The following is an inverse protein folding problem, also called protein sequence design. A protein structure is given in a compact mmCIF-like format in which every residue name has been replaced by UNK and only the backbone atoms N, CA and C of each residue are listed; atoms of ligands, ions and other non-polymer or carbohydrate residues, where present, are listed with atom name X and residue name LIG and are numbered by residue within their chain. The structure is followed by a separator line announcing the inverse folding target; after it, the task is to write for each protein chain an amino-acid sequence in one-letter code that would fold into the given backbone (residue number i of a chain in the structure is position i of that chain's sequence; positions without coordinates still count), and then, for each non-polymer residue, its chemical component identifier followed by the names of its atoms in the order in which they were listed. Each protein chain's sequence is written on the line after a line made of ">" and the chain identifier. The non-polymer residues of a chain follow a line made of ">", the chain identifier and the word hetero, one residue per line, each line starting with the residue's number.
data_IF_494851158862
#
_entry.id   IF_494851158862
#
_cell.length_a   1.000
_cell.length_b   1.000
_cell.length_c   1.000
_cell.angle_alpha   90.00
_cell.angle_beta   90.00
_cell.angle_gamma   90.00
#
_symmetry.space_group_name_H-M   'P 1'
#
loop_
_entity.id
_entity.type
_entity.pdbx_description
1 polymer ?
#
# COMPACT_ATOMS: atom_id res chain seq x y z
N UNK A 1 -35.31 -12.76 -1.43
CA UNK A 1 -34.40 -11.37 -1.09
C UNK A 1 -32.95 -11.37 -1.24
N UNK A 2 -32.69 -10.50 -1.73
CA UNK A 2 -31.49 -10.51 -2.27
C UNK A 2 -30.49 -9.91 -0.68
N UNK A 3 -28.93 -9.98 -0.69
CA UNK A 3 -28.24 -9.55 0.30
C UNK A 3 -28.28 -8.22 0.66
N UNK A 4 -28.72 -7.44 -0.98
CA UNK A 4 -29.07 -6.19 -0.65
C UNK A 4 -30.34 -5.32 -0.36
N UNK A 5 -31.49 -6.92 -0.07
CA UNK A 5 -32.13 -6.27 0.38
C UNK A 5 -32.45 -6.35 2.16
N UNK A 6 -31.65 -7.56 2.51
CA UNK A 6 -31.35 -7.35 3.71
C UNK A 6 -30.45 -6.22 4.34
N UNK A 7 -29.91 -5.70 3.72
CA UNK A 7 -28.61 -4.92 4.30
C UNK A 7 -29.54 -3.27 4.26
N UNK A 8 -30.42 -3.19 3.14
CA UNK A 8 -31.28 -2.02 3.17
C UNK A 8 -32.13 -1.76 4.14
N UNK A 9 -32.84 -3.26 4.56
CA UNK A 9 -33.39 -2.96 5.62
C UNK A 9 -32.77 -3.27 7.35
N UNK A 10 -31.97 -3.29 7.52
CA UNK A 10 -30.78 -3.56 8.63
C UNK A 10 -30.27 -2.44 8.36
N UNK A 11 -30.04 -1.28 7.64
CA UNK A 11 -29.44 -0.03 7.71
C UNK A 11 -30.45 1.18 7.87
N UNK A 12 -31.27 0.88 7.70
CA UNK A 12 -32.58 2.03 7.64
C UNK A 12 -33.68 1.65 9.37
N UNK A 13 -33.70 1.00 9.87
CA UNK A 13 -33.41 0.53 11.23
C UNK A 13 -32.23 2.10 11.84
N UNK A 14 -31.19 2.01 11.50
CA UNK A 14 -30.24 2.64 12.38
C UNK A 14 -30.00 4.16 11.56
N UNK A 15 -30.50 4.42 10.60
CA UNK A 15 -30.52 6.02 9.89
C UNK A 15 -31.69 6.13 9.42
N UNK A 16 -32.29 7.25 9.01
CA UNK A 16 -33.38 7.89 9.17
C UNK A 16 -32.91 8.60 7.55
N UNK A 17 -31.89 8.43 6.77
CA UNK A 17 -32.05 8.60 5.74
C UNK A 17 -31.99 7.29 4.64
N UNK A 18 -32.53 7.16 3.17
CA UNK A 18 -32.73 6.52 2.71
C UNK A 18 -31.59 5.46 2.38
N UNK A 19 -30.85 4.59 2.85
CA UNK A 19 -29.32 4.08 2.80
C UNK A 19 -29.45 3.65 1.21
N UNK A 20 -28.74 3.97 0.34
CA UNK A 20 -28.41 3.41 -0.84
C UNK A 20 -27.34 2.07 -0.91
N UNK A 21 -28.02 0.96 -1.11
CA UNK A 21 -27.05 0.00 -1.48
C UNK A 21 -26.92 -0.97 -2.48
N UNK A 22 -25.60 -0.32 -3.37
CA UNK A 22 -25.25 -1.09 -4.58
C UNK A 22 -24.48 -2.45 -4.43
N UNK A 23 -25.28 -3.27 -5.10
CA UNK A 23 -24.18 -4.68 -5.02
C UNK A 23 -24.04 -4.73 -6.99
N UNK A 24 -22.32 -4.93 -7.12
CA UNK A 24 -21.55 -5.35 -8.61
C UNK A 24 -20.51 -6.72 -8.08
N UNK A 25 -20.52 -7.50 -8.95
CA UNK A 25 -19.59 -8.41 -9.41
C UNK A 25 -17.98 -7.78 -9.05
N UNK A 26 -17.11 -8.41 -8.57
CA UNK A 26 -15.66 -8.05 -8.62
C UNK A 26 -14.99 -7.84 -10.16
N UNK A 27 -15.63 -8.31 -11.01
CA UNK A 27 -15.28 -8.18 -12.72
C UNK A 27 -16.27 -6.59 -13.30
N UNK A 28 -17.31 -6.29 -12.88
CA UNK A 28 -17.77 -5.53 -13.13
C UNK A 28 -17.06 -4.12 -13.30
N UNK A 29 -17.54 -2.95 -14.49
CA UNK A 29 -16.91 -2.03 -14.85
C UNK A 29 -17.93 -1.16 -14.06
N UNK A 30 -17.49 -0.48 -12.64
CA UNK A 30 -18.12 0.21 -12.23
C UNK A 30 -18.32 1.88 -12.96
N UNK A 31 -19.23 2.43 -12.43
CA UNK A 31 -19.75 3.88 -12.79
C UNK A 31 -18.35 4.77 -12.21
N UNK A 32 -18.17 5.66 -12.34
CA UNK A 32 -17.29 6.38 -12.03
C UNK A 32 -17.78 7.31 -10.05
N UNK A 33 -18.80 7.61 -10.10
CA UNK A 33 -19.52 7.85 -8.56
C UNK A 33 -18.58 6.23 -7.81
N UNK A 34 -19.05 5.27 -8.32
CA UNK A 34 -19.08 3.89 -7.30
C UNK A 34 -17.70 3.68 -6.98
N UNK A 35 -16.64 4.09 -8.11
CA UNK A 35 -15.24 4.20 -7.70
C UNK A 35 -15.09 4.93 -6.90
N UNK A 36 -15.31 6.18 -6.75
CA UNK A 36 -15.12 7.30 -5.99
C UNK A 36 -15.43 6.73 -4.41
N UNK A 37 -16.66 6.59 -4.89
CA UNK A 37 -17.33 6.12 -3.28
C UNK A 37 -16.79 5.35 -2.47
N UNK A 38 -16.63 3.67 -3.32
CA UNK A 38 -15.71 2.93 -2.78
C UNK A 38 -14.25 3.06 -2.10
N UNK A 39 -13.38 3.77 -3.09
CA UNK A 39 -12.12 4.89 -2.53
C UNK A 39 -11.92 5.00 -1.01
N UNK A 40 -14.15 6.19 -0.95
CA UNK A 40 -13.59 6.92 0.48
C UNK A 40 -14.52 6.26 1.23
N UNK A 41 -15.10 4.92 1.23
CA UNK A 41 -16.13 4.22 1.83
C UNK A 41 -14.94 3.43 3.08
N UNK A 42 -15.52 3.47 4.54
CA UNK A 42 -15.38 2.45 5.43
C UNK A 42 -15.71 0.98 5.47
N UNK A 43 -14.93 -0.23 5.77
CA UNK A 43 -15.47 -1.54 5.41
C UNK A 43 -16.01 -2.15 6.34
N UNK A 44 -17.25 -2.37 6.26
CA UNK A 44 -18.21 -3.29 7.40
C UNK A 44 -17.72 -4.45 7.26
N UNK A 45 -17.48 -5.22 8.20
CA UNK A 45 -17.19 -6.61 8.01
C UNK A 45 -17.32 -7.37 9.26
N UNK A 46 -17.81 -8.92 9.04
CA UNK A 46 -17.99 -9.85 10.69
C UNK A 46 -16.67 -10.75 10.22
N UNK A 47 -15.70 -10.37 9.48
CA UNK A 47 -14.25 -11.58 10.11
C UNK A 47 -13.09 -11.04 9.57
N UNK A 48 -12.36 -11.74 10.16
CA UNK A 48 -10.84 -11.25 10.31
C UNK A 48 -10.25 -10.74 9.59
N UNK A 49 -9.74 -9.49 9.83
CA UNK A 49 -8.63 -8.66 9.34
C UNK A 49 -7.70 -9.65 8.43
N UNK A 50 -7.61 -10.03 6.94
CA UNK A 50 -6.57 -9.86 6.53
C UNK A 50 -5.31 -8.36 6.31
N UNK A 51 -4.55 -8.01 7.36
CA UNK A 51 -3.87 -7.12 7.69
C UNK A 51 -2.78 -6.76 6.06
N UNK A 52 -2.84 -5.93 5.39
CA UNK A 52 -1.86 -5.61 4.22
C UNK A 52 -0.66 -5.30 4.95
N UNK A 53 0.73 -5.75 4.88
CA UNK A 53 1.52 -5.31 5.37
C UNK A 53 2.57 -4.38 4.97
N UNK A 54 2.32 -3.10 5.26
CA UNK A 54 3.41 -1.76 4.56
C UNK A 54 4.64 -1.92 5.20
N UNK A 55 5.34 -2.01 3.76
CA UNK A 55 7.75 -2.62 3.80
C UNK A 55 7.70 -0.86 4.12
N UNK A 56 8.59 -1.30 5.18
CA UNK A 56 9.75 0.18 5.11
C UNK A 56 11.08 -0.26 4.18
N UNK A 57 10.99 1.58 3.63
CA UNK A 57 11.84 2.01 2.34
C UNK A 57 13.02 1.95 3.50
N UNK A 58 13.22 3.07 4.70
CA UNK A 58 14.23 3.55 5.23
C UNK A 58 14.76 2.67 6.87
N UNK A 59 15.74 2.97 7.42
CA UNK A 59 16.34 1.94 8.61
C UNK A 59 15.67 2.77 9.51
N UNK A 60 15.82 4.41 9.17
CA UNK A 60 14.91 5.19 10.32
C UNK A 60 14.35 6.55 9.97
N UNK A 61 13.43 7.57 10.80
CA UNK A 61 14.03 8.90 10.21
C UNK A 61 13.79 9.21 11.63
N UNK A 62 14.83 10.45 10.95
CA UNK A 62 15.35 11.90 12.09
C UNK A 62 14.42 12.71 12.59
N UNK A 63 14.28 13.57 13.11
CA UNK A 63 13.01 14.58 13.10
C UNK A 63 13.57 16.23 12.44
N UNK A 64 15.11 15.89 12.37
CA UNK A 64 15.20 17.00 11.66
C UNK A 64 15.96 17.01 10.23
N UNK A 65 16.53 15.83 10.00
CA UNK A 65 17.33 15.50 9.12
C UNK A 65 16.75 13.79 8.07
N UNK A 66 15.81 14.31 8.42
CA UNK A 66 14.57 12.93 7.91
C UNK A 66 14.58 11.52 7.88
N UNK A 67 13.97 10.77 6.99
CA UNK A 67 15.00 9.59 6.66
C UNK A 67 16.40 9.07 6.39
N UNK A 68 16.81 7.85 6.72
CA UNK A 68 18.08 7.16 6.37
C UNK A 68 17.90 5.85 6.18
N UNK A 69 19.74 5.34 5.62
CA UNK A 69 19.85 4.11 6.02
C UNK A 69 21.39 4.28 6.71
N UNK A 70 21.19 3.11 7.31
CA UNK A 70 22.18 2.89 8.60
C UNK A 70 22.98 2.26 7.24
N UNK A 71 24.85 2.90 8.25
CA UNK A 71 26.13 2.68 6.98
C UNK A 71 26.15 1.17 6.99
N UNK A 72 25.45 -0.17 8.01
CA UNK A 72 25.56 -1.66 7.75
C UNK A 72 23.96 -2.27 7.22
N UNK A 73 23.69 -1.13 6.46
CA UNK A 73 22.11 -1.88 5.47
C UNK A 73 22.74 -2.92 4.49
N UNK A 74 21.82 -4.10 4.50
CA UNK A 74 22.26 -4.89 4.02
C UNK A 74 22.55 -5.02 2.37
N UNK A 75 23.35 -5.41 1.65
CA UNK A 75 23.11 -5.28 -0.04
C UNK A 75 22.86 -6.71 -0.31
N UNK A 76 22.11 -6.54 -1.60
CA UNK A 76 20.85 -7.70 -2.25
C UNK A 76 21.35 -7.22 -3.65
N UNK A 77 22.27 -8.15 -4.89
CA UNK A 77 22.71 -8.21 -5.61
C UNK A 77 22.39 -9.64 -6.46
N UNK A 78 23.22 -9.97 -7.60
CA UNK A 78 22.61 -10.91 -8.46
C UNK A 78 21.90 -11.48 -8.86
N UNK A 79 21.37 -12.85 -9.45
CA UNK A 79 20.40 -12.90 -9.61
C UNK A 79 19.13 -13.20 -8.86
N UNK A 80 19.85 -13.19 -7.42
CA UNK A 80 18.82 -12.61 -6.14
C UNK A 80 17.62 -11.39 -6.42
N UNK A 81 18.89 -10.76 -6.34
CA UNK A 81 18.51 -9.09 -6.53
C UNK A 81 17.23 -9.13 -7.49
N UNK A 82 18.24 -9.34 -8.71
CA UNK A 82 17.52 -9.14 -10.08
C UNK A 82 15.83 -9.97 -10.15
N UNK A 83 15.58 -10.85 -9.14
CA UNK A 83 14.46 -11.21 -9.13
C UNK A 83 13.62 -10.88 -8.37
N UNK A 84 13.67 -10.29 -6.90
CA UNK A 84 13.33 -9.31 -6.26
C UNK A 84 12.66 -8.26 -7.05
N UNK A 85 13.85 -7.79 -7.33
CA UNK A 85 13.47 -6.36 -8.11
C UNK A 85 12.34 -6.46 -9.34
N UNK A 86 12.16 -7.80 -9.95
CA UNK A 86 11.59 -7.85 -11.23
C UNK A 86 10.10 -8.40 -10.31
N UNK A 87 10.44 -9.11 -9.31
CA UNK A 87 8.83 -8.72 -8.52
C UNK A 87 8.34 -7.87 -8.23
N UNK A 88 8.84 -6.47 -7.24
CA UNK A 88 8.41 -5.43 -6.59
C UNK A 88 8.22 -4.73 -8.22
N UNK A 89 8.66 -4.76 -9.11
CA UNK A 89 7.98 -4.11 -10.02
C UNK A 89 6.70 -4.50 -11.23
N UNK A 90 6.70 -5.92 -10.77
CA UNK A 90 5.47 -6.31 -11.11
C UNK A 90 3.97 -6.20 -10.40
N UNK A 91 3.96 -5.54 -8.83
CA UNK A 91 2.85 -5.38 -8.35
C UNK A 91 2.08 -4.64 -8.43
N UNK A 92 0.94 -4.43 -8.55
CA UNK A 92 -0.15 -3.58 -8.99
C UNK A 92 0.13 -1.87 -8.38
N UNK A 93 -0.04 -1.40 -9.12
CA UNK A 93 -0.02 0.51 -8.49
C UNK A 93 -1.12 0.68 -7.89
N UNK A 94 -1.06 0.80 -6.53
CA UNK A 94 -2.46 0.96 -5.60
C UNK A 94 -2.09 2.51 -5.52
N UNK A 95 -0.99 2.92 -5.62
CA UNK A 95 -0.94 4.63 -4.75
C UNK A 95 -0.38 5.27 -6.32
N UNK A 96 -0.54 6.47 -6.72
CA UNK A 96 -0.05 6.90 -7.82
C UNK A 96 0.57 8.42 -7.06
N UNK A 97 1.33 8.87 -6.79
CA UNK A 97 1.71 10.45 -5.97
C UNK A 97 2.48 11.17 -7.33
N UNK A 98 1.80 12.65 -7.15
CA UNK A 98 2.71 13.62 -8.33
C UNK A 98 3.98 13.83 -7.77
N UNK A 99 5.31 13.77 -8.32
CA UNK A 99 6.89 14.01 -7.74
C UNK A 99 7.46 13.06 -7.56
N UNK A 100 8.79 13.63 -6.99
CA UNK A 100 10.00 12.20 -6.99
C UNK A 100 10.68 12.80 -5.74
N UNK A 101 11.01 12.12 -4.95
CA UNK A 101 12.18 12.48 -3.50
C UNK A 101 13.80 12.53 -4.21
N UNK A 102 14.17 13.47 -3.60
CA UNK A 102 16.20 13.29 -3.56
C UNK A 102 16.62 11.83 -3.77
N UNK A 103 17.63 11.60 -4.21
CA UNK A 103 18.42 10.77 -4.04
C UNK A 103 19.46 10.82 -2.38
N UNK A 104 18.97 9.96 -1.32
CA UNK A 104 19.66 10.09 -0.11
C UNK A 104 21.20 9.97 -0.12
N UNK A 105 21.39 9.18 -1.44
CA UNK A 105 22.94 8.25 -1.21
C UNK A 105 23.38 8.92 -2.32
N UNK A 106 22.67 10.08 -2.67
CA UNK A 106 23.13 10.60 -4.75
C UNK A 106 23.08 11.64 -4.57
N UNK A 107 24.04 12.71 -3.82
CA UNK A 107 23.18 14.08 -3.73
C UNK A 107 23.48 14.79 -5.37
N UNK A 108 23.75 14.27 -6.22
CA UNK A 108 23.48 14.53 -7.47
C UNK A 108 22.01 14.71 -8.73
N UNK A 109 21.60 13.68 -7.81
CA UNK A 109 19.91 12.98 -8.04
C UNK A 109 18.91 13.77 -7.54
N UNK A 110 18.91 14.58 -8.11
CA UNK A 110 17.28 15.46 -7.77
C UNK A 110 16.29 15.29 -7.99
N UNK A 111 15.11 14.95 -7.22
CA UNK A 111 13.75 14.70 -7.71
C UNK A 111 13.73 12.90 -8.46
N UNK A 112 14.18 12.07 -7.91
CA UNK A 112 14.54 10.82 -8.65
C UNK A 112 13.73 9.78 -8.33
N UNK A 113 13.58 9.81 -6.92
CA UNK A 113 13.14 8.51 -6.24
C UNK A 113 11.77 8.89 -6.07
N UNK A 114 10.70 7.62 -6.82
CA UNK A 114 9.44 7.85 -7.21
C UNK A 114 9.01 7.53 -5.65
N UNK A 115 7.71 8.48 -5.61
CA UNK A 115 6.88 8.41 -4.08
C UNK A 115 5.35 7.90 -4.43
N UNK A 116 5.00 6.84 -5.13
CA UNK A 116 3.89 5.77 -5.38
C UNK A 116 4.66 4.35 -4.70
N UNK A 117 3.18 3.83 -4.59
CA UNK A 117 3.22 2.64 -3.70
C UNK A 117 2.49 1.77 -4.94
N UNK A 118 3.04 0.08 -4.59
CA UNK A 118 2.57 -1.25 -5.33
C UNK A 118 2.27 -1.64 -4.14
N UNK A 119 1.27 -3.10 -4.43
CA UNK A 119 0.98 -4.22 -4.08
C UNK A 119 0.56 -5.48 -4.51
N UNK A 120 1.02 -6.47 -3.77
CA UNK A 120 0.38 -7.90 -4.15
C UNK A 120 -0.89 -8.47 -3.68
N UNK A 121 -1.07 -7.48 -2.85
CA UNK A 121 -2.36 -8.15 -2.02
C UNK A 121 -2.18 -8.51 -0.74
N UNK A 122 -0.77 -8.52 -0.42
CA UNK A 122 -0.46 -9.23 1.18
C UNK A 122 0.48 -7.90 1.54
N UNK A 123 1.43 -7.44 0.83
CA UNK A 123 2.20 -6.48 0.93
C UNK A 123 2.19 -4.84 0.60
N UNK A 124 1.91 -3.59 0.89
CA UNK A 124 2.00 -2.78 0.26
C UNK A 124 3.75 -2.48 0.16
N UNK A 125 4.05 -2.08 -0.45
CA UNK A 125 5.80 -1.45 -0.89
C UNK A 125 5.77 0.11 -1.42
N UNK A 126 6.74 1.11 -0.33
CA UNK A 126 6.70 2.39 -1.92
C UNK A 126 7.72 1.87 -2.86
N UNK A 127 7.16 2.51 -3.71
CA UNK A 127 8.20 2.54 -4.61
C UNK A 127 9.72 2.83 -5.34
N UNK A 128 10.38 3.61 -4.11
CA UNK A 128 11.38 3.81 -3.72
C UNK A 128 12.42 2.49 -3.21
N UNK A 129 11.91 1.58 -2.83
CA UNK A 129 12.15 0.02 -2.13
C UNK A 129 12.65 -0.35 -4.07
N UNK A 130 12.08 -0.20 -4.44
CA UNK A 130 12.43 -0.84 -6.31
C UNK A 130 13.89 0.28 -6.70
N UNK A 131 13.77 1.19 -6.50
CA UNK A 131 14.57 2.23 -6.90
C UNK A 131 16.02 1.82 -6.47
N UNK A 132 15.73 2.58 -4.76
CA UNK A 132 17.28 1.80 -3.83
C UNK A 132 17.62 0.35 -4.30
N UNK A 133 17.00 -0.28 -4.00
CA UNK A 133 17.43 -2.27 -4.93
C UNK A 133 17.90 -1.87 -6.19
N UNK A 134 17.31 -1.13 -7.02
CA UNK A 134 18.39 -1.12 -8.50
C UNK A 134 19.58 -0.11 -8.71
N UNK A 135 19.22 0.87 -7.91
CA UNK A 135 20.57 1.44 -7.54
C UNK A 135 21.76 1.48 -6.88
N UNK A 136 21.24 1.19 -5.57
CA UNK A 136 22.41 1.48 -4.76
C UNK A 136 22.77 -0.15 -3.89
N UNK A 137 21.39 -1.31 -4.19
CA UNK A 137 21.39 -2.62 -4.05
C UNK A 137 21.30 -2.68 -2.53
N UNK A 138 20.38 -1.33 -2.30
CA UNK A 138 20.02 -1.55 -0.67
C UNK A 138 18.84 -2.96 -0.67
N UNK A 139 19.21 -3.95 0.56
CA UNK A 139 17.75 -5.17 0.24
C UNK A 139 16.91 -4.61 0.92
N UNK A 140 15.54 -5.18 0.15
CA UNK A 140 14.78 -4.88 1.17
C UNK A 140 13.99 -4.92 2.41
N UNK A 141 13.44 -4.54 3.09
CA UNK A 141 12.93 -5.52 4.07
C UNK A 141 13.05 -6.99 4.46
N UNK A 142 13.67 -7.52 5.14
CA UNK A 142 14.02 -9.21 5.20
C UNK A 142 12.50 -9.83 5.18
N UNK A 143 11.78 -9.27 5.47
CA UNK A 143 10.42 -10.03 5.41
C UNK A 143 9.54 -10.16 4.12
N UNK A 144 9.75 -9.23 3.50
CA UNK A 144 9.03 -8.66 2.37
C UNK A 144 10.18 -9.10 1.08
N UNK A 145 11.36 -9.34 1.44
CA UNK A 145 12.21 -10.38 0.46
C UNK A 145 11.97 -11.95 1.22
N UNK A 146 11.93 -12.80 1.73
CA UNK A 146 11.05 -13.67 2.08
C UNK A 146 10.26 -14.09 1.30
N UNK A 147 8.63 -13.11 1.67
CA UNK A 147 7.68 -13.36 1.08
C UNK A 147 8.27 -13.52 -0.66
N UNK A 148 8.59 -12.37 -1.23
CA UNK A 148 8.78 -12.40 -2.55
C UNK A 148 9.72 -13.48 -3.43
N UNK A 149 10.54 -14.12 -2.35
CA UNK A 149 11.91 -15.57 -2.71
C UNK A 149 10.87 -16.86 -2.40
N UNK A 150 9.61 -16.55 -2.01
CA UNK A 150 8.95 -17.91 -1.62
C UNK A 150 7.60 -17.21 -2.80
N UNK A 151 7.12 -16.81 -3.47
CA UNK A 151 6.35 -16.41 -4.52
C UNK A 151 7.07 -17.40 -6.00
N UNK A 152 6.14 -18.14 -6.54
CA UNK A 152 6.22 -18.80 -7.51
C UNK A 152 6.07 -18.44 -9.01
N UNK A 153 5.21 -17.56 -8.85
CA UNK A 153 4.72 -16.38 -10.03
C UNK A 153 4.47 -14.88 -9.45
N UNK A 154 4.65 -14.22 -10.53
CA UNK A 154 4.23 -12.71 -10.57
C UNK A 154 2.64 -12.58 -9.98
N UNK A 155 2.49 -11.53 -9.49
CA UNK A 155 1.61 -10.97 -8.60
C UNK A 155 0.21 -10.82 -9.71
N UNK A 156 -1.28 -11.19 -9.13
CA UNK A 156 -1.88 -10.96 -9.99
C UNK A 156 -2.64 -9.52 -9.36
N UNK A 157 -3.91 -9.78 -10.63
CA UNK A 157 -4.50 -8.00 -10.54
C UNK A 157 -5.56 -8.17 -9.04
N UNK A 158 -5.06 -7.09 -8.40
CA UNK A 158 -6.23 -7.17 -7.21
C UNK A 158 -7.01 -7.04 -7.44
N UNK A 159 -7.88 -7.70 -6.64
CA UNK A 159 -9.81 -7.37 -6.34
C UNK A 159 -9.99 -5.93 -5.88
N UNK A 160 -10.94 -5.40 -6.22
CA UNK A 160 -11.56 -4.45 -5.55
C UNK A 160 -11.24 -3.65 -4.18
N UNK A 161 -11.56 -4.95 -3.35
CA UNK A 161 -11.79 -4.71 -2.03
C UNK A 161 -10.18 -4.81 -1.79
N UNK A 162 -9.34 -5.52 -2.33
CA UNK A 162 -7.82 -5.51 -1.59
C UNK A 162 -7.32 -4.08 -2.13
N UNK A 163 -7.10 -3.46 -3.10
CA UNK A 163 -7.07 -1.84 -3.38
C UNK A 163 -7.41 -1.04 -2.40
N UNK A 164 -8.90 -1.42 -2.23
CA UNK A 164 -9.19 -0.80 -1.32
C UNK A 164 -8.37 -0.73 0.03
N UNK A 165 -8.46 -2.17 0.86
CA UNK A 165 -8.16 -1.97 1.72
C UNK A 165 -6.19 -1.93 1.92
N UNK A 166 -5.68 -1.76 0.43
CA UNK A 166 -4.41 -1.33 0.26
C UNK A 166 -4.27 0.72 0.56
N UNK A 167 -4.86 1.09 -0.03
CA UNK A 167 -4.93 2.50 0.07
C UNK A 167 -5.71 2.81 1.91
N UNK A 168 -6.36 2.15 2.36
CA UNK A 168 -6.90 1.94 3.66
C UNK A 168 -5.31 2.06 4.60
N UNK A 169 -4.56 1.27 4.31
CA UNK A 169 -3.26 0.92 5.05
C UNK A 169 -2.22 2.29 4.91
N UNK A 170 -2.38 2.63 3.85
CA UNK A 170 -1.83 3.78 3.30
C UNK A 170 -2.57 4.72 4.31
N UNK A 171 -3.68 5.61 4.15
CA UNK A 171 -3.82 6.35 4.86
C UNK A 171 -4.96 6.03 6.16
N UNK A 172 -4.88 5.20 6.99
CA UNK A 172 -5.05 5.37 8.23
C UNK A 172 -4.26 6.13 9.09
N UNK A 173 -5.20 6.49 10.15
CA UNK A 173 -4.27 7.76 11.01
C UNK A 173 -3.73 6.89 11.92
N UNK A 174 -2.41 7.25 11.96
CA UNK A 174 -1.52 6.23 12.51
C UNK A 174 -1.90 6.30 14.12
N UNK A 175 -1.45 5.11 14.74
CA UNK A 175 -1.45 5.17 16.13
C UNK A 175 -0.68 5.93 16.72
N UNK A 176 -0.26 7.20 16.80
CA UNK A 176 0.69 8.43 17.67
C UNK A 176 -0.55 8.92 18.06
N UNK A 177 -0.55 8.37 19.48
CA UNK A 177 -1.38 9.52 20.62
C UNK A 177 -0.71 11.24 19.78
N UNK A 178 -1.46 12.28 20.27
CA UNK A 178 -1.10 13.42 19.91
C UNK A 178 -0.04 13.98 20.99
N UNK A 179 1.06 14.25 21.00
CA UNK A 179 2.31 14.37 21.85
C UNK A 179 2.15 15.97 21.89
N UNK A 180 1.00 16.33 21.92
CA UNK A 180 0.63 18.16 22.14
C UNK A 180 -0.22 18.02 22.81
N UNK A 181 0.23 18.37 24.25
CA UNK A 181 -0.45 18.87 25.32
C UNK A 181 -0.23 20.42 25.45
N UNK A 182 -1.07 21.08 25.15
CA UNK A 182 -1.35 22.76 25.17
C UNK A 182 -0.64 22.90 26.86
N UNK A 183 0.43 23.38 26.88
CA UNK A 183 0.32 24.15 28.29
C UNK A 183 0.34 25.67 28.19
#
# INVERSE_FOLDING_TARGET
>A
MTVADHLIAALAEVDSGTPRVEVFDDGAVPAPYQDAALAAGAVVRNAVRTSLRLARTFDGADRDRGPFFRPDHPRLDGPVGERVLAYLRSGEVVFDAPGAMDDLLDADRVAAVPVGFRSDGRWVWPEAVAYYLKRHRLAPEPELVAHILDATAPPGALSRLTRHQALATLFAPGDAEPVWQAG
#
